data_IF_469541867411
#
_entry.id   IF_469541867411
#
_cell.length_a   1.000
_cell.length_b   1.000
_cell.length_c   1.000
_cell.angle_alpha   90.00
_cell.angle_beta   90.00
_cell.angle_gamma   90.00
#
_symmetry.space_group_name_H-M   'P 1'
#
loop_
_entity.id
_entity.type
_entity.pdbx_description
1 polymer ?
#
# COMPACT_ATOMS: atom_id res chain seq x y z
N UNK A 1 28.59 4.33 3.85
CA UNK A 1 27.56 4.87 3.94
C UNK A 1 26.39 3.67 4.84
N UNK A 2 26.10 4.00 5.91
CA UNK A 2 25.15 3.34 7.25
C UNK A 2 23.67 3.38 6.31
N UNK A 3 22.83 2.03 6.61
CA UNK A 3 21.48 1.56 5.53
C UNK A 3 20.93 2.44 6.80
N UNK A 4 21.26 2.27 7.83
CA UNK A 4 20.33 3.03 8.62
C UNK A 4 19.75 4.53 8.01
N UNK A 5 21.07 5.52 7.26
CA UNK A 5 21.13 6.56 7.15
C UNK A 5 20.52 6.86 5.96
N UNK A 6 20.73 5.94 5.00
CA UNK A 6 19.62 5.66 3.61
C UNK A 6 18.48 5.67 3.88
N UNK A 7 18.18 5.11 5.14
CA UNK A 7 16.49 4.04 5.09
C UNK A 7 16.14 5.81 5.45
N UNK A 8 16.41 6.62 6.54
CA UNK A 8 16.18 8.11 7.04
C UNK A 8 16.05 8.81 6.09
N UNK A 9 17.01 9.32 5.33
CA UNK A 9 17.14 10.05 3.84
C UNK A 9 15.65 9.69 2.92
N UNK A 10 15.48 8.34 2.88
CA UNK A 10 14.29 7.50 2.17
C UNK A 10 12.94 8.19 2.50
N UNK A 11 13.02 7.83 3.91
CA UNK A 11 11.87 8.54 4.87
C UNK A 11 10.98 9.55 5.17
N UNK A 12 12.63 10.50 5.17
CA UNK A 12 12.34 11.75 5.19
C UNK A 12 11.97 12.83 3.46
N UNK A 13 12.53 11.99 2.49
CA UNK A 13 11.80 12.16 1.61
C UNK A 13 10.45 11.97 0.88
N UNK A 14 10.09 10.98 1.48
CA UNK A 14 8.66 10.71 1.16
C UNK A 14 7.14 11.44 2.42
N UNK A 15 8.18 11.67 3.14
CA UNK A 15 7.64 12.46 4.50
C UNK A 15 6.98 13.70 3.95
N UNK A 16 8.58 14.33 3.43
CA UNK A 16 8.31 16.21 2.84
C UNK A 16 7.13 16.01 1.77
N UNK A 17 7.43 14.84 0.73
CA UNK A 17 6.10 14.94 -0.05
C UNK A 17 5.00 14.78 0.08
N UNK A 18 4.55 14.14 1.07
CA UNK A 18 3.12 13.82 1.45
C UNK A 18 2.79 14.86 2.08
N UNK A 19 3.85 15.79 3.01
CA UNK A 19 3.64 16.80 3.11
C UNK A 19 3.15 17.91 2.37
N UNK A 20 3.86 17.85 1.43
CA UNK A 20 3.28 18.74 0.34
C UNK A 20 1.82 19.03 -0.52
N UNK A 21 1.63 17.47 -0.48
CA UNK A 21 1.00 16.88 -1.13
C UNK A 21 -0.95 17.15 -0.04
N UNK A 22 -0.80 17.62 1.08
CA UNK A 22 -1.60 17.89 2.01
C UNK A 22 -2.03 16.72 2.69
N UNK A 23 -1.25 15.76 3.09
CA UNK A 23 -1.67 14.48 3.79
C UNK A 23 -2.38 14.88 5.30
N UNK A 24 -2.24 15.81 5.39
CA UNK A 24 -3.38 16.41 6.67
C UNK A 24 -4.81 15.96 6.48
N UNK A 25 -5.14 16.30 5.23
CA UNK A 25 -6.50 16.71 4.75
C UNK A 25 -6.94 15.23 4.65
N UNK A 26 -6.51 14.24 4.95
CA UNK A 26 -6.65 12.62 3.99
C UNK A 26 -6.50 11.94 5.18
N UNK A 27 -7.42 10.36 5.51
CA UNK A 27 -7.42 9.81 6.53
C UNK A 27 -6.56 8.13 5.65
N UNK A 28 -7.02 8.13 4.19
CA UNK A 28 -6.91 6.79 3.95
C UNK A 28 -6.32 7.41 2.37
N UNK A 29 -5.14 6.63 2.04
CA UNK A 29 -3.82 6.80 0.78
C UNK A 29 -4.34 5.45 -0.25
N UNK A 30 -4.88 5.58 -1.57
CA UNK A 30 -4.89 4.05 -1.87
C UNK A 30 -3.41 4.80 -2.90
N UNK A 31 -3.12 3.80 -2.85
CA UNK A 31 -1.28 3.88 -3.31
C UNK A 31 -1.25 3.11 -4.67
N UNK A 32 -0.67 3.67 -5.95
CA UNK A 32 -0.58 2.83 -7.26
C UNK A 32 1.40 3.35 -7.16
N UNK A 33 2.17 2.42 -7.40
CA UNK A 33 3.67 2.60 -7.54
C UNK A 33 4.17 2.17 -8.27
N UNK A 34 5.12 2.51 -9.04
CA UNK A 34 6.41 1.65 -9.62
C UNK A 34 7.73 2.78 -8.72
N UNK A 35 8.56 2.02 -7.94
CA UNK A 35 9.33 2.39 -7.22
C UNK A 35 10.54 2.11 -7.62
N UNK A 36 10.92 2.08 -9.25
CA UNK A 36 11.81 2.06 -9.75
C UNK A 36 13.12 2.83 -9.94
N UNK A 37 12.28 4.04 -9.93
CA UNK A 37 13.41 5.40 -10.29
C UNK A 37 13.82 5.95 -9.00
N UNK A 38 13.02 5.78 -8.13
CA UNK A 38 13.18 6.01 -6.86
C UNK A 38 14.22 5.26 -5.80
N UNK A 39 13.86 4.05 -5.97
CA UNK A 39 14.94 2.90 -5.69
C UNK A 39 16.09 3.47 -6.24
N UNK A 40 16.24 3.45 -7.63
CA UNK A 40 18.03 3.73 -7.94
C UNK A 40 18.12 5.02 -6.88
N UNK A 41 17.36 6.05 -7.24
CA UNK A 41 18.48 7.32 -6.16
C UNK A 41 18.26 7.43 -4.79
N UNK A 42 17.34 6.74 -4.24
CA UNK A 42 17.28 6.55 -2.42
C UNK A 42 17.84 5.79 -1.66
N UNK A 43 17.35 4.24 -2.28
CA UNK A 43 17.76 2.60 -2.00
C UNK A 43 19.27 1.82 -2.80
N UNK A 44 19.85 2.64 -3.06
CA UNK A 44 21.24 1.97 -3.23
C UNK A 44 21.62 1.02 -2.38
N UNK A 45 21.52 1.30 -1.29
CA UNK A 45 21.98 0.34 -0.17
C UNK A 45 20.93 0.09 0.82
N UNK A 46 19.28 -0.13 0.33
CA UNK A 46 18.61 -0.14 1.31
C UNK A 46 18.04 -1.89 0.28
N UNK A 47 17.36 -2.87 1.45
CA UNK A 47 16.95 -3.81 0.73
C UNK A 47 15.48 -3.49 0.37
N UNK A 48 15.17 -4.24 -0.88
CA UNK A 48 13.49 -4.06 -0.86
C UNK A 48 12.48 -4.04 0.23
N UNK A 49 12.73 -4.32 1.30
CA UNK A 49 11.70 -5.03 2.36
C UNK A 49 12.03 -2.96 3.17
N UNK A 50 13.19 -2.67 3.18
CA UNK A 50 13.60 -1.54 3.79
C UNK A 50 13.02 -0.31 3.18
N UNK A 51 13.19 -0.21 2.07
CA UNK A 51 12.89 0.42 0.86
C UNK A 51 11.30 1.05 1.14
N UNK A 52 10.68 -0.32 0.52
CA UNK A 52 9.27 -0.42 0.85
C UNK A 52 8.81 0.44 2.24
N UNK A 53 9.45 -0.30 3.11
CA UNK A 53 9.14 0.09 4.87
C UNK A 53 9.37 2.05 4.25
N UNK A 54 10.38 2.54 4.00
CA UNK A 54 10.40 3.92 4.14
C UNK A 54 9.25 4.37 3.11
N UNK A 55 8.82 4.19 2.11
CA UNK A 55 7.71 5.01 1.39
C UNK A 55 6.49 4.58 2.29
N UNK A 56 5.89 3.65 2.91
CA UNK A 56 4.96 3.86 3.50
C UNK A 56 4.79 4.53 5.06
N UNK A 57 5.84 4.03 5.70
CA UNK A 57 5.78 4.25 7.11
C UNK A 57 5.80 5.82 7.79
N UNK A 58 6.02 6.76 6.93
CA UNK A 58 5.48 8.00 7.15
C UNK A 58 4.14 8.46 7.14
N UNK A 59 3.42 7.53 6.40
CA UNK A 59 1.57 7.70 6.36
C UNK A 59 1.42 6.93 8.11
N UNK A 60 2.42 5.62 8.19
CA UNK A 60 1.25 5.17 9.55
C UNK A 60 1.88 5.65 10.74
N UNK A 61 3.19 6.53 10.76
CA UNK A 61 3.50 7.22 11.75
C UNK A 61 2.32 8.44 12.34
N UNK A 62 1.68 9.16 11.28
CA UNK A 62 0.72 10.06 10.93
C UNK A 62 -0.87 9.58 11.43
N UNK A 63 -0.97 8.24 11.50
CA UNK A 63 -2.49 7.08 11.52
C UNK A 63 -3.25 7.31 10.76
N UNK A 64 -2.18 7.22 9.65
CA UNK A 64 -2.91 7.37 7.94
C UNK A 64 -3.20 5.53 7.67
N UNK A 65 -4.58 5.22 6.80
CA UNK A 65 -4.19 4.37 6.20
C UNK A 65 -4.04 3.80 5.05
N UNK A 66 -3.21 3.17 4.56
CA UNK A 66 -2.92 2.93 3.49
C UNK A 66 -3.12 1.65 1.94
N UNK A 67 -3.65 1.68 1.59
CA UNK A 67 -4.53 0.93 0.73
C UNK A 67 -3.95 0.44 -0.38
N UNK A 68 -3.34 -0.84 -0.52
CA UNK A 68 -2.42 -0.91 -2.13
C UNK A 68 -3.17 -2.20 -2.55
N UNK A 69 -3.04 -2.08 -4.08
CA UNK A 69 -3.38 -3.21 -5.22
C UNK A 69 -3.05 -4.51 -4.88
N UNK A 70 -3.55 -5.29 -4.58
CA UNK A 70 -2.72 -6.98 -4.81
C UNK A 70 -3.57 -7.95 -5.29
N UNK A 71 -4.05 -7.10 -6.62
CA UNK A 71 -4.57 -8.06 -7.86
C UNK A 71 -3.76 -9.26 -8.12
N UNK A 72 -4.65 -10.40 -8.42
CA UNK A 72 -3.93 -11.59 -8.51
C UNK A 72 -4.90 -12.31 -9.97
N UNK A 73 -3.86 -12.74 -10.61
CA UNK A 73 -4.81 -13.52 -11.73
C UNK A 73 -4.82 -15.27 -11.27
N UNK A 74 -5.75 -15.38 -10.57
CA UNK A 74 -6.04 -16.66 -10.29
C UNK A 74 -6.79 -17.64 -11.55
N UNK A 75 -5.71 -18.02 -12.49
CA UNK A 75 -6.52 -18.69 -13.65
C UNK A 75 -6.76 -19.99 -13.51
N UNK A 76 -6.18 -20.69 -12.41
CA UNK A 76 -6.50 -22.00 -11.46
C UNK A 76 -7.96 -21.99 -10.96
N UNK A 77 -8.26 -20.72 -10.71
CA UNK A 77 -9.73 -20.61 -9.87
C UNK A 77 -9.73 -20.75 -7.94
N UNK A 78 -7.98 -20.63 -7.71
CA UNK A 78 -7.64 -21.35 -6.18
C UNK A 78 -7.56 -19.78 -5.95
N UNK A 79 -8.17 -18.77 -5.06
CA UNK A 79 -7.71 -18.05 -4.28
C UNK A 79 -7.60 -18.05 -2.49
N UNK A 80 -6.53 -17.95 -2.31
CA UNK A 80 -6.82 -18.32 -0.87
C UNK A 80 -5.94 -16.58 -0.36
N UNK A 81 -6.62 -15.77 0.66
CA UNK A 81 -6.43 -14.45 1.52
C UNK A 81 -5.31 -14.39 1.88
N UNK A 82 -4.91 -15.67 2.20
CA UNK A 82 -3.56 -15.15 3.21
C UNK A 82 -1.99 -15.36 2.70
N UNK A 83 -2.34 -16.69 1.55
CA UNK A 83 -1.02 -17.61 0.81
C UNK A 83 -1.10 -17.14 -0.36
N UNK A 84 -2.25 -16.53 -1.38
CA UNK A 84 -2.47 -16.62 -2.85
C UNK A 84 -1.23 -15.06 -3.18
N UNK A 85 -0.21 -14.95 -3.63
CA UNK A 85 1.13 -13.80 -3.99
C UNK A 85 -0.11 -13.04 -4.90
N UNK A 86 1.19 -11.60 -5.19
CA UNK A 86 0.49 -10.51 -5.77
C UNK A 86 1.91 -10.75 -6.80
N UNK A 87 1.23 -10.14 -8.41
CA UNK A 87 2.35 -9.88 -9.25
C UNK A 87 2.69 -8.33 -9.79
N UNK A 88 2.09 -7.70 -9.18
CA UNK A 88 1.83 -6.06 -9.68
C UNK A 88 3.23 -5.25 -9.40
N UNK A 89 3.70 -6.00 -8.24
CA UNK A 89 4.66 -4.70 -8.32
C UNK A 89 5.62 -4.75 -6.52
N UNK A 90 6.49 -4.24 -6.29
CA UNK A 90 7.13 -4.43 -5.14
C UNK A 90 6.69 -4.04 -3.68
N UNK A 91 6.12 -2.78 -3.98
CA UNK A 91 5.36 -2.80 -2.60
C UNK A 91 4.02 -3.30 -2.38
N UNK A 92 3.49 -3.79 -3.84
CA UNK A 92 2.33 -4.74 -3.75
C UNK A 92 2.70 -6.16 -3.37
N UNK A 93 3.47 -6.52 -3.56
CA UNK A 93 3.98 -7.97 -2.79
C UNK A 93 4.71 -7.70 -1.25
N UNK A 94 5.05 -6.45 -0.87
CA UNK A 94 5.96 -6.02 0.52
C UNK A 94 4.85 -5.74 1.73
N UNK A 95 3.81 -5.07 0.73
CA UNK A 95 2.12 -5.24 1.82
C UNK A 95 1.69 -6.19 2.38
N UNK A 96 1.90 -7.44 1.93
CA UNK A 96 1.20 -8.85 1.96
C UNK A 96 2.01 -9.40 2.87
N UNK A 97 3.34 -8.97 3.18
CA UNK A 97 4.36 -9.77 4.27
C UNK A 97 4.14 -8.99 5.11
N UNK A 98 3.18 -7.89 5.58
CA UNK A 98 3.43 -7.25 6.48
C UNK A 98 2.67 -7.91 7.85
N UNK A 99 2.90 -7.60 9.39
CA UNK A 99 2.40 -8.70 9.96
C UNK A 99 1.02 -8.14 10.71
N UNK A 100 0.64 -6.89 10.13
CA UNK A 100 -0.62 -6.54 10.79
C UNK A 100 -1.61 -6.17 9.16
N UNK A 101 -1.01 -6.85 8.14
CA UNK A 101 -1.89 -6.37 7.02
C UNK A 101 -3.64 -7.34 7.15
N UNK A 102 -4.51 -6.47 6.42
CA UNK A 102 -5.79 -6.58 6.21
C UNK A 102 -5.55 -6.96 4.55
N UNK A 103 -6.02 -7.83 4.44
CA UNK A 103 -6.45 -7.93 2.41
C UNK A 103 -8.03 -8.38 2.38
N UNK A 104 -8.50 -7.77 1.19
CA UNK A 104 -9.87 -8.22 0.90
C UNK A 104 -9.56 -9.52 -0.04
N UNK A 105 -11.18 -9.80 0.05
CA UNK A 105 -11.33 -11.57 -0.55
C UNK A 105 -11.55 -11.47 -1.26
N UNK A 106 -11.63 -10.60 -2.60
CA UNK A 106 -11.71 -10.25 -4.26
C UNK A 106 -10.60 -10.82 -4.84
N UNK A 107 -10.86 -12.39 -5.69
CA UNK A 107 -9.88 -13.03 -6.49
C UNK A 107 -9.23 -12.40 -6.82
N UNK A 108 -9.48 -11.47 -7.58
CA UNK A 108 -9.12 -10.90 -8.51
C UNK A 108 -8.90 -9.91 -8.31
N UNK A 109 -9.50 -8.44 -7.81
CA UNK A 109 -9.15 -7.26 -7.22
C UNK A 109 -9.00 -7.16 -5.97
N UNK A 110 -8.06 -7.61 -4.90
CA UNK A 110 -8.09 -7.59 -3.41
C UNK A 110 -7.27 -6.82 -3.64
N UNK A 111 -6.94 -6.16 -2.56
CA UNK A 111 -6.37 -5.28 -1.76
C UNK A 111 -5.58 -5.22 -0.33
N UNK A 112 -4.24 -4.98 -0.42
CA UNK A 112 -3.62 -5.05 0.85
C UNK A 112 -3.85 -3.67 1.55
N UNK A 113 -4.10 -3.72 3.33
CA UNK A 113 -4.18 -2.44 3.69
C UNK A 113 -3.88 -2.55 5.06
N UNK A 114 -2.79 -1.22 5.10
CA UNK A 114 -2.27 -1.32 6.60
C UNK A 114 -2.42 0.54 7.37
N UNK A 115 -2.34 -0.01 8.61
CA UNK A 115 -2.49 1.33 9.33
C UNK A 115 -3.66 1.85 10.31
N UNK A 116 -4.29 3.02 10.62
CA UNK A 116 -5.40 2.66 11.67
C UNK A 116 -6.27 2.07 11.62
N UNK A 117 -7.00 1.94 10.29
CA UNK A 117 -8.35 1.33 9.90
C UNK A 117 -7.83 0.29 8.75
N UNK A 118 -7.09 -0.31 8.97
CA UNK A 118 -6.44 -1.51 7.50
C UNK A 118 -7.95 -2.45 7.55
N UNK A 119 -8.78 -2.73 8.49
CA UNK A 119 -9.99 -3.40 8.51
C UNK A 119 -10.96 -3.05 7.72
N UNK A 120 -11.10 -1.64 6.66
CA UNK A 120 -12.17 -1.44 5.99
C UNK A 120 -11.56 -2.05 5.16
N UNK A 121 -11.03 -2.72 4.47
CA UNK A 121 -11.00 -3.72 3.04
C UNK A 121 -11.47 -5.00 3.54
N UNK A 122 -11.20 -5.50 4.89
CA UNK A 122 -11.99 -7.12 5.58
C UNK A 122 -14.08 -6.59 4.73
N UNK A 123 -14.30 -8.23 4.43
CA UNK A 123 -15.43 -8.47 4.73
C UNK A 123 -16.40 -7.59 3.36
N UNK A 124 -15.53 -7.24 2.11
CA UNK A 124 -16.12 -6.68 1.07
C UNK A 124 -17.08 -7.50 0.51
N UNK A 125 -18.25 -6.99 -0.79
CA UNK A 125 -18.88 -7.77 -1.26
C UNK A 125 -18.18 -8.82 -2.57
N UNK A 126 -18.75 -9.18 -3.08
CA UNK A 126 -18.01 -10.08 -4.30
C UNK A 126 -17.92 -9.16 -5.50
N UNK A 127 -18.44 -8.06 -5.54
CA UNK A 127 -18.51 -7.01 -6.84
C UNK A 127 -16.73 -6.59 -6.38
N UNK A 128 -16.38 -6.38 -7.60
CA UNK A 128 -15.29 -5.22 -7.20
C UNK A 128 -14.84 -3.62 -7.35
N UNK A 129 -16.39 -3.48 -8.25
CA UNK A 129 -16.22 -1.50 -8.21
C UNK A 129 -17.79 -1.33 -7.73
N UNK A 130 -18.75 -2.67 -7.32
CA UNK A 130 -19.98 -2.13 -6.98
C UNK A 130 -20.43 -1.57 -5.37
N UNK A 131 -21.56 -2.54 -5.02
CA UNK A 131 -21.67 -2.02 -4.21
C UNK A 131 -21.18 -3.45 -2.92
N UNK A 132 -20.64 -2.74 -1.44
CA UNK A 132 -19.74 -3.30 -0.66
C UNK A 132 -18.34 -3.64 -1.07
N UNK A 133 -18.23 -3.04 -2.19
CA UNK A 133 -16.55 -2.93 -2.43
C UNK A 133 -15.44 -2.45 -2.01
N UNK A 134 -14.38 -2.36 -1.92
CA UNK A 134 -13.53 -1.07 -1.46
C UNK A 134 -13.65 -0.11 -1.94
N UNK A 135 -13.74 -0.25 -3.11
CA UNK A 135 -13.62 1.19 -3.88
C UNK A 135 -15.18 2.20 -3.20
N UNK A 136 -16.29 1.55 -3.04
CA UNK A 136 -17.71 2.04 -2.60
C UNK A 136 -17.14 2.18 -1.42
N UNK A 137 -16.34 1.94 -0.33
CA UNK A 137 -15.63 1.97 0.86
C UNK A 137 -15.31 3.63 1.17
N UNK A 138 -14.28 3.24 0.08
CA UNK A 138 -13.32 4.71 0.10
C UNK A 138 -14.20 5.93 -0.26
N UNK A 139 -15.06 5.42 -1.80
CA UNK A 139 -16.03 6.78 -1.88
C UNK A 139 -16.32 8.03 -0.65
N UNK A 140 -16.79 7.74 0.03
CA UNK A 140 -17.38 8.09 1.04
C UNK A 140 -16.18 8.79 2.17
N UNK A 141 -15.19 8.69 2.01
CA UNK A 141 -14.30 9.03 2.86
C UNK A 141 -13.23 9.93 2.06
N UNK A 142 -12.43 10.50 3.19
CA UNK A 142 -11.30 11.68 3.27
C UNK A 142 -10.33 10.78 2.41
N UNK A 143 -10.28 9.99 1.22
CA UNK A 143 -9.46 9.41 0.14
C UNK A 143 -8.46 10.21 -0.30
N UNK A 144 -7.19 10.18 -0.72
CA UNK A 144 -6.21 10.40 -1.49
C UNK A 144 -6.14 9.54 -2.33
N UNK A 145 -6.31 9.18 -3.96
CA UNK A 145 -5.62 8.57 -4.86
C UNK A 145 -4.07 8.87 -5.34
N UNK A 146 -3.08 8.40 -4.87
CA UNK A 146 -1.72 8.74 -4.46
C UNK A 146 -1.09 7.65 -5.54
N UNK A 147 -0.36 8.75 -7.06
CA UNK A 147 0.55 7.59 -7.99
C UNK A 147 2.17 7.97 -7.25
N UNK A 148 3.19 7.25 -7.15
CA UNK A 148 4.08 7.44 -7.16
C UNK A 148 5.34 6.59 -8.26
N UNK A 149 5.69 7.20 -8.90
CA UNK A 149 6.34 7.25 -9.69
C UNK A 149 7.55 8.14 -10.10
#
# INVERSE_FOLDING_TARGET
>A
MNSKEDYFRAYKFFEEKYDKLGMNNFDYFYIYSDLRGFAFKLGKNLTKNEFCSAVIQPLLDKNKTAVIPTYTYTLDGIFNVTKTPTRLGALNSWVLKQPNVCRSEHPLFSFGALGNDAGLVKNCGKSAFGENSVFERLRGKKCCFLYID
#
